data_IF_292960221455
#
_entry.id   IF_292960221455
#
_cell.length_a   1.000
_cell.length_b   1.000
_cell.length_c   1.000
_cell.angle_alpha   90.00
_cell.angle_beta   90.00
_cell.angle_gamma   90.00
#
_symmetry.space_group_name_H-M   'P 1'
#
loop_
_entity.id
_entity.type
_entity.pdbx_description
1 polymer ?
#
# COMPACT_ATOMS: atom_id res chain seq x y z
N UNK A 1 3.39 10.92 -10.59
CA UNK A 1 2.34 11.25 -10.55
C UNK A 1 2.02 12.73 -9.08
N UNK A 2 2.65 12.10 -8.04
CA UNK A 2 2.90 12.95 -6.83
C UNK A 2 3.83 14.05 -7.06
N UNK A 3 4.87 13.97 -7.85
CA UNK A 3 5.76 14.72 -8.22
C UNK A 3 5.06 15.98 -9.12
N UNK A 4 4.32 15.52 -10.22
CA UNK A 4 3.85 16.35 -11.18
C UNK A 4 2.75 17.24 -10.28
N UNK A 5 1.94 17.02 -9.42
CA UNK A 5 1.25 17.63 -8.63
C UNK A 5 1.59 18.93 -7.88
N UNK A 6 3.53 17.84 -7.23
CA UNK A 6 4.23 18.86 -6.23
C UNK A 6 4.94 20.12 -7.21
N UNK A 7 5.59 19.89 -8.53
CA UNK A 7 5.43 20.71 -9.09
C UNK A 7 4.77 22.27 -9.49
N UNK A 8 3.02 21.70 -10.06
CA UNK A 8 2.05 22.74 -9.88
C UNK A 8 1.64 22.87 -8.64
N UNK A 9 1.75 23.00 -7.66
CA UNK A 9 1.61 23.21 -6.34
C UNK A 9 2.65 24.86 -6.18
N UNK A 10 4.05 24.27 -6.18
CA UNK A 10 4.89 25.24 -5.92
C UNK A 10 5.12 26.37 -7.16
N UNK A 11 4.17 26.35 -8.38
CA UNK A 11 3.61 27.68 -9.21
C UNK A 11 2.56 28.00 -8.97
N UNK A 12 1.87 27.98 -8.26
CA UNK A 12 0.64 28.23 -7.67
C UNK A 12 0.76 29.20 -6.92
N UNK A 13 0.15 30.50 -7.43
CA UNK A 13 -0.53 31.93 -6.83
C UNK A 13 -1.00 31.78 -5.20
N UNK A 14 -1.68 30.38 -4.86
CA UNK A 14 -2.14 30.08 -3.66
C UNK A 14 -1.15 28.85 -3.02
N UNK A 15 0.21 28.66 -3.12
CA UNK A 15 0.88 28.02 -2.64
C UNK A 15 0.52 28.10 -1.14
N UNK A 16 0.63 28.78 -0.57
CA UNK A 16 0.64 29.31 1.05
C UNK A 16 -0.62 28.43 1.51
N UNK A 17 -1.51 28.49 0.93
CA UNK A 17 -3.04 28.02 1.08
C UNK A 17 -2.93 26.94 1.16
N UNK A 18 -2.53 25.75 -0.31
CA UNK A 18 -2.61 24.71 -0.33
C UNK A 18 -1.79 23.83 0.69
N UNK A 19 -0.54 24.70 1.11
CA UNK A 19 0.45 24.06 1.89
C UNK A 19 0.21 23.68 3.41
N UNK A 20 -0.86 24.91 4.13
CA UNK A 20 -1.47 24.87 4.74
C UNK A 20 -2.94 23.83 4.73
N UNK A 21 -3.66 24.06 4.02
CA UNK A 21 -4.71 22.75 3.76
C UNK A 21 -3.75 21.08 3.63
N UNK A 22 -2.56 20.93 3.15
CA UNK A 22 -1.90 19.78 3.04
C UNK A 22 -1.47 19.71 4.44
N UNK A 23 -1.05 20.66 5.04
CA UNK A 23 -0.23 19.97 6.65
C UNK A 23 -1.31 19.82 7.51
N UNK A 24 -3.07 20.38 7.03
CA UNK A 24 -4.08 19.81 8.14
C UNK A 24 -4.36 18.85 7.42
N UNK A 25 -4.21 18.37 6.62
CA UNK A 25 -4.47 16.90 5.95
C UNK A 25 -3.77 16.06 6.65
N UNK A 26 -2.87 16.03 5.77
CA UNK A 26 -1.72 15.33 6.84
C UNK A 26 -1.68 15.10 8.31
N UNK A 27 -1.97 16.10 9.05
CA UNK A 27 -2.36 15.69 10.85
C UNK A 27 -3.66 15.22 10.72
N UNK A 28 -4.62 15.05 10.30
CA UNK A 28 -5.91 14.32 10.62
C UNK A 28 -5.42 12.97 9.89
N UNK A 29 -4.81 12.48 8.92
CA UNK A 29 -4.66 11.25 8.82
C UNK A 29 -3.76 10.28 9.58
N UNK A 30 -2.50 11.00 10.59
CA UNK A 30 -1.70 10.81 11.25
C UNK A 30 -3.06 10.18 12.91
N UNK A 31 -3.80 11.23 13.26
CA UNK A 31 -5.20 10.30 14.14
C UNK A 31 -5.80 9.85 13.52
N UNK A 32 -6.01 9.22 12.50
CA UNK A 32 -6.84 8.29 11.83
C UNK A 32 -6.48 7.21 11.72
N UNK A 33 -5.13 7.31 11.32
CA UNK A 33 -4.10 6.10 11.02
C UNK A 33 -3.81 5.25 12.29
N UNK A 34 -4.05 6.05 13.67
CA UNK A 34 -3.98 5.48 15.10
C UNK A 34 -5.12 5.24 15.49
N UNK A 35 -5.84 5.66 14.82
CA UNK A 35 -7.59 5.25 15.42
C UNK A 35 -7.85 6.00 16.49
N UNK A 36 -7.16 7.32 16.76
CA UNK A 36 -7.55 8.28 17.08
C UNK A 36 -8.72 9.39 16.95
N UNK A 37 -9.95 9.58 17.86
CA UNK A 37 -10.93 10.62 16.82
C UNK A 37 -9.79 12.34 16.53
N UNK A 38 -10.23 12.47 15.80
CA UNK A 38 -9.60 13.52 15.08
C UNK A 38 -10.28 15.03 15.55
N UNK A 39 -9.34 15.95 16.73
CA UNK A 39 -9.60 16.85 16.84
C UNK A 39 -10.94 18.01 16.18
N UNK A 40 -11.68 18.55 16.82
CA UNK A 40 -12.44 19.39 16.46
C UNK A 40 -12.02 20.36 15.27
N UNK A 41 -11.19 21.61 15.49
CA UNK A 41 -10.31 22.31 14.66
C UNK A 41 -9.97 21.62 13.58
N UNK A 42 -9.23 20.53 13.69
CA UNK A 42 -8.35 19.74 12.74
C UNK A 42 -9.79 19.28 11.47
N UNK A 43 -10.59 19.14 11.36
CA UNK A 43 -11.52 17.87 11.04
C UNK A 43 -12.64 19.13 10.04
N UNK A 44 -12.66 20.31 10.62
CA UNK A 44 -13.87 21.76 10.83
C UNK A 44 -12.97 22.12 9.60
N UNK A 45 -11.75 22.59 9.72
CA UNK A 45 -10.37 23.21 8.26
C UNK A 45 -10.89 22.08 7.59
N UNK A 46 -10.44 20.58 7.77
CA UNK A 46 -10.50 19.42 6.41
C UNK A 46 -11.76 19.93 5.99
N UNK A 47 -12.68 20.14 6.29
CA UNK A 47 -14.27 20.39 5.76
C UNK A 47 -14.13 21.18 5.08
N UNK A 48 -13.24 22.92 5.23
CA UNK A 48 -13.04 23.72 4.78
C UNK A 48 -12.01 23.74 3.53
N UNK A 49 -11.01 23.24 4.10
CA UNK A 49 -9.96 23.16 2.47
C UNK A 49 -10.36 21.95 1.50
N UNK A 50 -11.38 20.66 2.29
CA UNK A 50 -11.66 19.57 0.96
C UNK A 50 -12.74 20.52 0.19
N UNK A 51 -13.07 21.29 0.12
CA UNK A 51 -14.35 22.09 -0.82
C UNK A 51 -13.49 23.77 -1.36
N UNK A 52 -12.47 23.98 -0.73
CA UNK A 52 -11.85 25.73 -1.24
C UNK A 52 -10.48 24.65 -2.23
N UNK A 53 -9.84 24.09 -1.98
CA UNK A 53 -8.83 23.40 -2.10
C UNK A 53 -8.91 22.29 -2.68
N UNK A 54 -8.93 21.12 -2.27
CA UNK A 54 -9.10 19.93 -2.87
C UNK A 54 -9.64 19.17 -3.77
N UNK A 55 -11.38 20.21 -3.49
CA UNK A 55 -12.02 19.98 -4.94
C UNK A 55 -11.44 20.43 -6.40
N UNK A 56 -10.54 21.34 -6.27
CA UNK A 56 -10.25 21.84 -7.33
C UNK A 56 -9.16 21.36 -7.81
N UNK A 57 -8.50 20.32 -6.96
CA UNK A 57 -7.80 19.17 -7.58
C UNK A 57 -8.14 17.97 -8.21
N UNK A 58 -9.35 17.72 -7.82
CA UNK A 58 -9.99 16.63 -7.80
C UNK A 58 -10.70 16.82 -9.34
N UNK A 59 -11.03 18.15 -9.73
CA UNK A 59 -11.78 18.79 -10.75
C UNK A 59 -10.55 18.23 -12.18
N UNK A 60 -9.60 18.99 -11.46
CA UNK A 60 -7.85 19.34 -12.67
C UNK A 60 -7.74 18.06 -13.20
N UNK A 61 -7.72 17.06 -12.44
CA UNK A 61 -7.42 15.47 -12.72
C UNK A 61 -8.79 14.69 -13.24
N UNK A 62 -9.73 15.70 -13.19
CA UNK A 62 -10.74 14.73 -13.97
C UNK A 62 -11.18 13.56 -12.82
N UNK A 63 -11.20 13.36 -11.85
CA UNK A 63 -11.69 12.50 -10.70
C UNK A 63 -12.47 12.79 -9.77
N UNK A 64 -13.51 13.69 -10.05
CA UNK A 64 -14.23 14.19 -9.30
C UNK A 64 -15.76 13.08 -8.77
N UNK A 65 -15.84 12.89 -9.50
CA UNK A 65 -16.98 11.56 -9.47
C UNK A 65 -16.33 10.40 -9.60
N UNK A 66 -15.39 9.90 -9.20
CA UNK A 66 -14.51 8.57 -9.10
C UNK A 66 -15.06 8.48 -7.22
N UNK A 67 -15.11 7.13 -7.38
CA UNK A 67 -15.84 6.94 -6.07
C UNK A 67 -14.55 5.89 -5.10
N UNK A 68 -13.51 5.31 -6.09
CA UNK A 68 -12.88 4.00 -5.48
C UNK A 68 -11.24 4.54 -5.94
N UNK A 69 -10.63 4.82 -5.01
CA UNK A 69 -9.03 4.89 -5.62
C UNK A 69 -8.17 3.43 -5.02
N UNK A 70 -7.85 2.57 -6.46
CA UNK A 70 -7.04 1.37 -5.73
C UNK A 70 -5.71 1.07 -6.45
N UNK A 71 -4.88 0.90 -5.84
CA UNK A 71 -3.58 0.39 -6.29
C UNK A 71 -3.21 -1.23 -6.05
N UNK A 72 -2.17 -1.77 -6.95
CA UNK A 72 -1.95 -3.01 -6.74
C UNK A 72 -0.81 -3.12 -7.52
N UNK A 73 -0.58 -4.58 -7.51
CA UNK A 73 0.74 -5.37 -8.01
C UNK A 73 2.06 -4.85 -7.37
N UNK A 74 2.35 -3.62 -6.76
CA UNK A 74 3.38 -3.64 -5.79
C UNK A 74 3.40 -2.23 -4.82
N UNK A 75 3.90 -2.54 -3.47
CA UNK A 75 3.74 -1.43 -2.53
C UNK A 75 3.70 -0.57 -3.06
N UNK A 76 2.54 0.25 -2.28
CA UNK A 76 2.44 2.08 -2.38
C UNK A 76 3.73 2.47 -1.46
N UNK A 77 4.79 3.37 -1.95
CA UNK A 77 5.28 3.90 -0.43
C UNK A 77 4.73 4.65 0.16
N UNK A 78 4.60 4.67 1.41
CA UNK A 78 3.83 4.75 2.48
C UNK A 78 3.56 7.03 2.67
N UNK A 79 4.75 7.41 2.60
CA UNK A 79 4.63 8.77 2.45
C UNK A 79 4.10 9.41 0.92
N UNK A 80 3.97 8.80 0.45
CA UNK A 80 3.23 8.88 -0.90
C UNK A 80 1.98 8.35 -0.68
N UNK A 81 1.42 7.44 -0.09
CA UNK A 81 0.01 7.33 0.12
C UNK A 81 -0.75 7.76 0.95
N UNK A 82 0.26 8.26 2.02
CA UNK A 82 -0.64 9.31 3.38
C UNK A 82 -0.41 10.72 2.41
N UNK A 83 0.22 11.28 1.54
CA UNK A 83 0.11 12.61 1.09
C UNK A 83 -1.43 12.75 0.66
N UNK A 84 -1.48 10.84 -0.45
CA UNK A 84 -2.70 11.05 -1.01
C UNK A 84 -3.79 11.37 -0.18
N UNK A 85 -4.20 10.32 0.51
CA UNK A 85 -5.27 10.92 1.88
C UNK A 85 -5.43 12.17 2.66
N UNK A 86 -4.11 12.84 2.67
CA UNK A 86 -4.02 14.04 2.97
C UNK A 86 -4.88 15.13 2.30
N UNK A 87 -4.90 14.86 0.54
CA UNK A 87 -5.90 15.70 -0.49
C UNK A 87 -7.19 15.00 -0.75
N UNK A 88 -7.67 14.06 0.45
CA UNK A 88 -8.68 13.59 0.13
C UNK A 88 -9.02 12.74 -1.01
N UNK A 89 -7.93 11.94 -1.78
CA UNK A 89 -7.54 10.96 -2.08
C UNK A 89 -7.52 9.92 -1.56
N UNK A 90 -8.79 8.85 -1.05
CA UNK A 90 -8.30 7.73 -0.48
C UNK A 90 -8.01 6.60 -0.87
N UNK A 91 -6.80 6.18 -1.06
CA UNK A 91 -6.23 5.09 -2.02
C UNK A 91 -6.58 3.70 -1.25
N UNK A 92 -7.00 2.70 -1.87
CA UNK A 92 -6.85 1.64 -1.20
C UNK A 92 -5.99 0.42 -1.66
N UNK A 93 -5.04 0.28 -0.90
CA UNK A 93 -4.30 -1.06 -1.28
C UNK A 93 -4.54 -2.74 -1.21
N UNK A 94 -4.86 -3.22 -2.63
CA UNK A 94 -5.16 -4.62 -2.74
C UNK A 94 -3.63 -5.66 -2.94
N UNK A 95 -4.17 -6.80 -2.79
CA UNK A 95 -3.22 -8.11 -2.85
C UNK A 95 -4.08 -8.77 -3.60
N UNK A 96 -3.34 -9.49 -4.41
CA UNK A 96 -3.77 -10.65 -5.20
C UNK A 96 -2.90 -11.32 -6.38
N UNK A 97 -2.87 -12.41 -6.94
CA UNK A 97 -2.10 -12.62 -8.21
C UNK A 97 -2.90 -13.94 -9.05
N UNK A 98 -1.98 -13.89 -10.34
CA UNK A 98 -2.96 -14.56 -11.59
C UNK A 98 -3.54 -15.79 -10.81
N UNK A 99 -2.93 -16.69 -9.93
CA UNK A 99 -3.30 -18.04 -8.80
C UNK A 99 -4.37 -17.83 -8.66
N UNK A 100 -4.92 -16.35 -7.65
CA UNK A 100 -6.16 -16.25 -7.26
C UNK A 100 -7.54 -15.90 -8.19
N UNK A 101 -7.48 -14.95 -9.35
CA UNK A 101 -7.96 -14.51 -9.79
C UNK A 101 -8.24 -13.33 -9.75
N UNK A 102 -7.58 -12.47 -8.94
CA UNK A 102 -7.78 -11.40 -8.76
C UNK A 102 -7.13 -10.73 -7.28
N UNK A 103 -8.35 -10.27 -6.54
CA UNK A 103 -8.08 -9.72 -5.13
C UNK A 103 -8.30 -10.90 -4.24
N UNK A 104 -7.21 -10.66 -3.45
CA UNK A 104 -7.84 -11.76 -2.35
C UNK A 104 -7.81 -10.88 -0.79
N UNK A 105 -7.15 -9.96 -1.06
CA UNK A 105 -7.18 -8.87 0.26
C UNK A 105 -7.58 -7.35 -0.40
N UNK A 106 -8.58 -6.62 0.22
CA UNK A 106 -8.73 -5.09 0.03
C UNK A 106 -8.72 -4.49 1.48
N UNK A 107 -8.18 -3.19 1.25
CA UNK A 107 -8.24 -2.39 2.29
C UNK A 107 -9.56 -1.76 2.16
N UNK A 108 -10.56 -1.23 3.26
CA UNK A 108 -11.67 -0.65 2.89
C UNK A 108 -11.04 0.90 3.35
N UNK A 109 -12.30 1.12 1.94
CA UNK A 109 -12.32 2.74 1.44
C UNK A 109 -13.47 3.55 2.41
N UNK A 110 -12.82 4.73 2.87
CA UNK A 110 -13.90 5.65 3.99
C UNK A 110 -15.18 5.60 3.42
N UNK A 111 -15.37 5.93 2.14
CA UNK A 111 -16.80 5.90 1.53
C UNK A 111 -17.71 4.66 1.86
N UNK A 112 -16.88 3.32 1.62
CA UNK A 112 -17.20 1.95 2.06
C UNK A 112 -17.43 1.78 3.58
N UNK A 113 -16.83 2.70 4.55
CA UNK A 113 -16.75 1.94 5.86
C UNK A 113 -17.97 1.80 6.44
N UNK A 114 -18.76 3.10 6.46
CA UNK A 114 -20.40 2.73 7.16
C UNK A 114 -20.78 1.38 6.38
N UNK A 115 -21.15 1.21 5.41
CA UNK A 115 -21.56 -0.29 4.86
C UNK A 115 -20.72 -1.49 5.73
N UNK A 116 -19.44 -1.14 4.99
CA UNK A 116 -18.67 -2.56 5.67
C UNK A 116 -18.86 -2.71 7.71
N UNK A 117 -18.76 -1.70 8.28
CA UNK A 117 -19.18 -1.88 9.78
C UNK A 117 -19.95 -2.29 9.81
N UNK A 118 -21.59 -2.02 9.20
CA UNK A 118 -22.93 -2.61 9.26
C UNK A 118 -22.71 -4.03 9.40
N UNK A 119 -21.87 -4.70 8.21
CA UNK A 119 -22.19 -5.76 7.87
C UNK A 119 -21.33 -6.38 9.00
N UNK A 120 -20.30 -6.09 9.31
CA UNK A 120 -19.34 -6.87 10.33
C UNK A 120 -20.08 -7.02 11.51
N UNK A 121 -20.90 -6.09 12.10
CA UNK A 121 -21.55 -5.93 13.35
C UNK A 121 -22.75 -7.02 12.97
N UNK A 122 -23.20 -7.02 12.00
CA UNK A 122 -23.91 -8.01 11.68
C UNK A 122 -23.91 -9.33 11.49
N UNK A 123 -22.56 -10.12 11.59
CA UNK A 123 -21.69 -11.30 11.48
C UNK A 123 -21.05 -11.82 12.96
N UNK A 124 -20.63 -10.56 13.50
CA UNK A 124 -20.04 -10.38 14.93
C UNK A 124 -19.09 -10.01 15.21
N UNK A 125 -17.93 -9.72 14.37
CA UNK A 125 -16.94 -9.64 14.08
C UNK A 125 -17.10 -7.78 14.51
N UNK A 126 -15.69 -7.68 15.21
CA UNK A 126 -15.62 -6.56 15.70
C UNK A 126 -14.99 -5.55 14.53
N UNK A 127 -15.35 -4.43 14.77
CA UNK A 127 -15.02 -3.22 13.86
C UNK A 127 -13.65 -2.78 13.74
N UNK A 128 -12.68 -2.88 12.85
CA UNK A 128 -11.18 -2.12 12.97
C UNK A 128 -11.42 -0.49 13.53
N UNK A 129 -10.48 -0.10 14.30
CA UNK A 129 -10.75 0.93 14.63
C UNK A 129 -10.25 1.82 13.49
N UNK A 130 -9.38 1.30 12.39
CA UNK A 130 -8.53 1.59 10.95
C UNK A 130 -9.28 0.82 9.97
N UNK A 131 -9.65 1.59 9.25
CA UNK A 131 -10.57 0.27 7.79
C UNK A 131 -9.49 0.61 6.57
N UNK A 132 -8.66 1.71 6.11
CA UNK A 132 -7.77 1.54 5.20
C UNK A 132 -5.92 1.94 5.83
N UNK A 133 -5.53 0.87 6.80
CA UNK A 133 -4.48 1.26 6.88
C UNK A 133 -3.10 1.62 6.31
N UNK A 134 -2.47 2.27 5.86
CA UNK A 134 -1.41 2.62 5.44
C UNK A 134 0.00 1.87 5.71
N UNK A 135 0.45 1.38 4.32
CA UNK A 135 1.23 0.00 4.14
C UNK A 135 0.75 -1.44 4.54
N UNK A 136 -0.97 -1.55 4.56
CA UNK A 136 -1.41 -3.12 4.36
C UNK A 136 -2.27 -3.36 3.41
N UNK A 137 -2.21 -4.39 2.89
CA UNK A 137 -3.03 -5.01 1.31
C UNK A 137 -4.77 -5.14 1.91
N UNK A 138 -5.26 -4.60 3.20
CA UNK A 138 -5.97 -4.93 3.42
C UNK A 138 -6.59 -6.36 4.71
N UNK A 139 -7.94 -6.55 4.60
CA UNK A 139 -8.41 -7.68 4.92
C UNK A 139 -8.66 -8.99 3.71
N UNK A 140 -9.44 -10.14 3.86
CA UNK A 140 -9.27 -10.78 3.23
C UNK A 140 -10.74 -10.65 2.45
N UNK A 141 -11.36 -10.84 1.12
CA UNK A 141 -12.72 -10.59 0.68
C UNK A 141 -13.54 -11.95 1.02
N UNK A 142 -15.06 -11.37 1.44
CA UNK A 142 -15.70 -12.24 0.78
C UNK A 142 -15.57 -13.44 0.49
N UNK A 143 -15.69 -15.08 1.12
CA UNK A 143 -15.06 -15.98 0.91
C UNK A 143 -13.64 -16.77 0.08
N UNK A 144 -12.74 -15.48 0.63
CA UNK A 144 -10.98 -15.73 0.43
C UNK A 144 -11.18 -15.91 2.53
N UNK A 145 -9.89 -17.10 2.49
CA UNK A 145 -9.60 -17.53 3.45
C UNK A 145 -7.62 -17.33 3.74
N UNK A 146 -7.22 -16.04 4.35
CA UNK A 146 -5.45 -16.54 4.57
C UNK A 146 -5.12 -16.80 6.12
N UNK A 147 -3.93 -17.52 5.52
CA UNK A 147 -2.95 -18.17 6.51
C UNK A 147 -1.48 -17.51 6.67
N UNK A 148 -0.76 -17.18 7.80
CA UNK A 148 0.54 -17.18 7.69
C UNK A 148 1.28 -18.50 7.89
N UNK A 149 1.92 -19.02 7.65
CA UNK A 149 2.81 -20.64 7.65
C UNK A 149 4.03 -20.13 8.96
N UNK A 150 4.63 -21.13 9.42
CA UNK A 150 5.15 -20.90 10.79
C UNK A 150 6.92 -20.18 9.89
N UNK A 151 7.10 -20.62 8.68
CA UNK A 151 8.33 -19.69 7.94
C UNK A 151 8.08 -18.31 7.10
N UNK A 152 6.66 -17.84 7.78
CA UNK A 152 5.92 -16.11 7.65
C UNK A 152 5.23 -16.59 5.65
N UNK A 153 4.88 -17.36 5.27
CA UNK A 153 4.73 -17.40 3.70
C UNK A 153 3.45 -17.30 3.79
N UNK A 154 2.08 -16.63 2.88
CA UNK A 154 1.17 -16.01 2.80
C UNK A 154 0.47 -17.61 2.09
N UNK A 155 -0.50 -17.87 2.43
CA UNK A 155 -1.27 -19.13 2.04
C UNK A 155 -2.76 -18.71 1.50
N UNK A 156 -3.49 -18.37 0.55
CA UNK A 156 -4.86 -18.29 0.15
C UNK A 156 -5.81 -19.28 -0.15
N UNK A 157 -7.11 -19.48 0.10
CA UNK A 157 -7.67 -20.50 0.33
C UNK A 157 -8.90 -19.57 -0.31
N UNK A 158 -9.89 -20.20 -1.55
CA UNK A 158 -11.15 -19.92 -1.65
C UNK A 158 -11.50 -20.25 -3.34
N UNK A 159 -12.53 -19.96 -3.45
CA UNK A 159 -13.58 -20.49 -5.01
C UNK A 159 -12.81 -19.71 -5.94
N UNK A 160 -12.22 -18.27 -5.81
CA UNK A 160 -11.46 -17.77 -6.92
C UNK A 160 -10.18 -18.31 -7.16
N UNK A 161 -9.85 -19.23 -6.27
CA UNK A 161 -8.36 -19.41 -6.52
C UNK A 161 -8.32 -21.10 -7.70
N UNK A 162 -7.27 -20.71 -8.27
CA UNK A 162 -6.82 -21.53 -10.17
C UNK A 162 -6.82 -23.02 -9.62
N UNK A 163 -7.30 -23.84 -10.43
CA UNK A 163 -7.34 -24.97 -9.83
C UNK A 163 -5.59 -26.02 -10.26
N UNK A 164 -4.30 -25.07 -10.81
CA UNK A 164 -3.17 -25.71 -11.03
C UNK A 164 -3.07 -24.90 -12.37
N UNK A 165 -1.47 -25.05 -12.87
CA UNK A 165 -1.09 -24.49 -14.02
C UNK A 165 -1.39 -25.82 -15.25
N UNK A 166 -1.50 -25.49 -16.52
CA UNK A 166 -1.74 -26.33 -17.47
C UNK A 166 -0.87 -26.87 -18.02
N UNK A 167 -0.58 -28.39 -17.88
CA UNK A 167 0.28 -29.20 -18.49
C UNK A 167 1.57 -29.09 -17.39
N UNK A 168 1.13 -28.92 -16.36
CA UNK A 168 2.77 -28.24 -15.32
C UNK A 168 2.09 -29.05 -14.32
N UNK A 169 2.06 -30.23 -13.76
CA UNK A 169 1.29 -30.80 -12.53
C UNK A 169 2.79 -30.78 -11.96
N UNK A 170 4.35 -30.36 -11.70
CA UNK A 170 4.97 -30.86 -10.88
C UNK A 170 5.04 -28.98 -9.88
N UNK A 171 4.99 -28.04 -10.94
CA UNK A 171 4.58 -26.61 -10.38
C UNK A 171 2.93 -26.70 -9.74
N UNK A 172 2.14 -27.35 -10.44
CA UNK A 172 0.91 -27.39 -9.64
C UNK A 172 0.66 -27.75 -8.34
N UNK A 173 1.68 -28.61 -7.67
CA UNK A 173 1.55 -29.51 -6.82
C UNK A 173 2.67 -28.68 -5.77
N UNK A 174 3.57 -27.87 -6.39
CA UNK A 174 4.35 -26.68 -5.61
C UNK A 174 3.71 -26.07 -5.21
N UNK A 175 2.67 -25.28 -5.81
CA UNK A 175 1.87 -23.99 -5.48
C UNK A 175 0.62 -24.39 -4.97
N UNK A 176 -0.31 -25.17 -5.08
CA UNK A 176 -1.35 -25.60 -4.41
C UNK A 176 -1.46 -26.81 -4.01
N UNK A 177 -1.69 -26.85 -2.52
CA UNK A 177 -1.81 -28.07 -1.56
C UNK A 177 -2.92 -29.21 -2.01
N UNK A 178 -3.24 -30.20 -1.42
CA UNK A 178 -3.79 -31.09 -1.22
C UNK A 178 -5.24 -30.43 -0.41
N UNK A 179 -4.85 -29.44 0.56
CA UNK A 179 -6.17 -29.25 1.20
C UNK A 179 -6.86 -28.07 0.36
N UNK A 180 -6.36 -27.49 -0.83
CA UNK A 180 -6.96 -26.12 -1.38
C UNK A 180 -6.40 -25.12 -1.10
N UNK A 181 -4.98 -25.08 -0.67
CA UNK A 181 -4.42 -23.59 -0.14
C UNK A 181 -3.27 -23.24 -1.46
N UNK A 182 -3.37 -22.16 -1.74
CA UNK A 182 -2.54 -21.43 -2.62
C UNK A 182 -1.38 -21.03 -1.85
N UNK A 183 -0.05 -21.33 -2.18
CA UNK A 183 1.48 -20.95 -1.60
C UNK A 183 1.66 -19.68 -2.54
N UNK A 184 1.62 -18.48 -2.10
CA UNK A 184 2.07 -17.56 -2.84
C UNK A 184 3.40 -17.29 -3.09
N UNK A 185 4.06 -17.57 -2.05
CA UNK A 185 5.73 -17.40 -1.80
C UNK A 185 5.80 -15.83 -1.39
N UNK A 186 5.34 -15.16 -0.85
CA UNK A 186 5.01 -13.59 -0.30
C UNK A 186 5.21 -14.07 1.22
N UNK A 187 5.97 -13.66 1.85
CA UNK A 187 6.20 -13.06 2.90
C UNK A 187 4.99 -11.97 3.38
N UNK A 188 4.28 -12.70 4.59
CA UNK A 188 3.30 -11.36 5.36
C UNK A 188 3.60 -11.29 6.58
N UNK A 189 2.40 -10.44 7.35
CA UNK A 189 1.98 -10.54 8.71
C UNK A 189 0.56 -10.18 8.71
N UNK A 190 0.05 -10.79 9.40
CA UNK A 190 -1.49 -10.86 9.82
C UNK A 190 -1.86 -9.94 11.47
N UNK A 191 -2.59 -8.57 11.19
CA UNK A 191 -2.61 -8.29 12.66
C UNK A 191 -3.49 -8.97 13.31
N UNK A 192 -3.99 -8.30 14.42
CA UNK A 192 -5.51 -8.62 15.30
C UNK A 192 -6.29 -7.98 15.27
N UNK A 193 -6.54 -7.41 13.80
CA UNK A 193 -7.69 -6.75 13.44
C UNK A 193 -7.89 -7.78 12.30
N UNK A 194 -6.62 -8.39 11.34
CA UNK A 194 -7.33 -9.42 10.45
C UNK A 194 -6.12 -8.80 8.99
N UNK A 195 -5.94 -7.58 9.17
CA UNK A 195 -5.34 -6.89 8.00
C UNK A 195 -4.15 -7.64 7.62
N UNK A 196 -3.92 -8.07 6.46
CA UNK A 196 -2.79 -8.24 5.84
C UNK A 196 -1.48 -7.10 5.58
N UNK A 197 0.07 -7.73 5.64
CA UNK A 197 1.19 -6.60 5.12
C UNK A 197 1.83 -7.38 4.79
N UNK A 198 1.99 -7.33 3.65
CA UNK A 198 3.09 -7.90 2.63
C UNK A 198 4.60 -7.47 3.22
N UNK A 199 5.52 -8.63 2.99
CA UNK A 199 6.93 -8.28 3.64
C UNK A 199 8.00 -7.80 2.55
N UNK A 200 7.52 -9.35 1.67
CA UNK A 200 8.29 -9.12 0.54
C UNK A 200 8.51 -10.64 -0.32
N UNK A 201 9.36 -11.02 -1.02
CA UNK A 201 9.26 -12.61 -1.86
C UNK A 201 9.79 -13.25 -0.75
N UNK A 202 9.73 -14.27 -0.99
CA UNK A 202 10.58 -15.79 0.11
C UNK A 202 11.99 -16.00 -0.50
N UNK A 203 11.45 -16.02 -2.11
CA UNK A 203 12.62 -16.50 -2.88
C UNK A 203 13.87 -14.80 -2.78
N UNK A 204 13.38 -13.73 -2.42
CA UNK A 204 13.92 -12.34 -2.67
C UNK A 204 14.55 -12.42 -1.28
N UNK A 205 14.29 -12.57 -0.26
CA UNK A 205 15.09 -12.42 1.20
C UNK A 205 16.50 -12.64 0.80
N UNK A 206 17.18 -11.83 1.61
CA UNK A 206 18.21 -12.05 1.88
C UNK A 206 18.84 -12.14 3.05
N UNK A 207 19.80 -13.34 2.73
CA UNK A 207 20.17 -14.07 4.49
C UNK A 207 21.63 -13.61 4.60
N UNK A 208 21.93 -12.53 5.42
CA UNK A 208 23.48 -11.95 5.51
C UNK A 208 24.32 -13.54 6.38
N UNK A 209 25.65 -12.97 5.89
CA UNK A 209 26.46 -13.50 7.03
C UNK A 209 26.41 -13.91 8.25
N UNK A 210 25.53 -13.47 8.92
CA UNK A 210 25.15 -13.26 10.35
C UNK A 210 24.18 -14.38 10.24
N UNK A 211 22.81 -14.83 9.53
CA UNK A 211 21.74 -15.23 9.58
C UNK A 211 20.98 -14.41 9.63
N UNK A 212 20.92 -12.91 9.52
CA UNK A 212 20.09 -11.61 9.45
C UNK A 212 18.84 -12.13 7.95
N UNK A 213 17.57 -12.06 7.81
CA UNK A 213 16.97 -12.23 6.74
C UNK A 213 16.63 -10.78 6.52
N UNK A 214 16.78 -10.54 5.74
CA UNK A 214 16.39 -8.92 4.98
C UNK A 214 15.49 -8.75 3.83
N UNK A 215 14.36 -8.28 3.74
CA UNK A 215 13.61 -7.85 2.93
C UNK A 215 14.35 -7.08 1.94
N UNK A 216 14.89 -6.89 1.08
CA UNK A 216 15.30 -5.99 -0.08
C UNK A 216 14.41 -4.91 -0.17
N UNK A 217 13.68 -5.25 -0.82
CA UNK A 217 12.41 -4.39 -1.16
C UNK A 217 11.96 -3.06 0.44
N UNK A 218 12.17 -3.50 1.41
CA UNK A 218 12.22 -2.60 2.03
C UNK A 218 12.99 -1.30 2.20
N UNK A 219 14.15 -1.59 2.07
CA UNK A 219 15.36 -0.71 1.85
C UNK A 219 15.02 0.06 0.55
N UNK A 220 14.58 -0.51 -0.25
CA UNK A 220 14.54 0.04 -1.87
C UNK A 220 13.54 0.87 -1.42
N UNK A 221 12.78 0.77 -0.94
CA UNK A 221 11.15 1.59 -0.66
C UNK A 221 11.69 2.85 -0.05
N UNK A 222 12.54 3.14 1.08
CA UNK A 222 13.16 3.76 1.97
C UNK A 222 14.55 5.14 0.74
N UNK A 223 14.92 4.13 -0.31
CA UNK A 223 15.94 5.00 -0.82
C UNK A 223 15.05 5.63 -2.32
N UNK A 224 14.09 4.83 -2.96
CA UNK A 224 13.54 4.93 -4.24
C UNK A 224 12.77 6.51 -4.20
N UNK A 225 12.40 7.36 -3.13
CA UNK A 225 11.42 7.97 -2.89
C UNK A 225 12.57 9.53 -2.85
N UNK A 226 14.10 9.52 -3.58
CA UNK A 226 14.79 10.32 -3.51
C UNK A 226 14.74 10.96 -5.29
N UNK A 227 14.39 12.32 -5.15
CA UNK A 227 14.47 13.01 -6.72
C UNK A 227 15.76 12.29 -7.69
N UNK A 228 17.09 12.21 -6.82
CA UNK A 228 18.13 11.79 -7.90
C UNK A 228 17.84 10.32 -8.58
N UNK A 229 17.34 9.22 -7.75
CA UNK A 229 17.15 7.54 -7.79
C UNK A 229 15.63 7.89 -8.53
N UNK A 230 15.93 6.83 -9.89
CA UNK A 230 15.37 6.22 -10.96
C UNK A 230 14.80 4.82 -10.30
N UNK A 231 16.16 4.12 -10.26
CA UNK A 231 15.67 3.03 -9.64
C UNK A 231 17.18 2.07 -8.67
N UNK A 232 16.78 1.31 -7.77
CA UNK A 232 17.77 0.93 -6.80
C UNK A 232 17.82 -0.38 -6.70
N UNK A 233 18.43 -1.54 -6.35
CA UNK A 233 18.31 -2.77 -6.11
C UNK A 233 19.11 -3.01 -4.99
N UNK A 234 19.02 -3.57 -3.95
CA UNK A 234 19.30 -4.38 -2.99
C UNK A 234 19.94 -5.58 -3.14
N UNK A 235 21.37 -5.94 -2.68
CA UNK A 235 22.01 -6.82 -2.88
C UNK A 235 23.28 -7.07 -1.95
N UNK A 236 23.38 -8.42 -1.60
CA UNK A 236 23.85 -8.66 -0.42
C UNK A 236 23.91 -9.88 0.12
N UNK A 237 23.00 -11.08 -0.11
CA UNK A 237 22.96 -12.42 0.24
C UNK A 237 24.47 -13.54 0.64
N UNK A 238 24.72 -13.93 1.67
CA UNK A 238 25.41 -14.54 1.88
C UNK A 238 26.38 -13.47 2.14
N UNK A 239 26.91 -11.70 2.33
CA UNK A 239 27.41 -11.01 2.46
C UNK A 239 27.18 -10.54 3.96
N UNK A 240 28.54 -9.67 4.74
CA UNK A 240 28.55 -9.41 5.71
C UNK A 240 27.66 -7.80 6.18
N UNK A 241 27.58 -7.02 4.84
CA UNK A 241 27.01 -6.33 4.60
C UNK A 241 25.95 -6.03 3.31
N UNK A 242 25.04 -5.27 3.23
CA UNK A 242 24.54 -4.76 2.01
C UNK A 242 24.74 -3.63 1.25
N UNK A 243 24.40 -4.09 -0.54
CA UNK A 243 25.08 -3.02 -0.97
C UNK A 243 24.29 -2.45 -2.01
N UNK A 244 23.60 -1.40 -2.87
CA UNK A 244 22.72 -1.56 -3.40
C UNK A 244 23.37 -0.83 -4.32
N UNK A 245 22.50 -1.15 -6.07
CA UNK A 245 22.86 -0.28 -7.36
C UNK A 245 21.74 0.28 -7.50
N UNK A 246 22.40 1.56 -7.87
CA UNK A 246 21.72 2.80 -7.61
C UNK A 246 21.43 3.03 -9.39
N UNK A 247 20.74 3.57 -9.85
CA UNK A 247 20.29 3.85 -11.44
C UNK A 247 19.63 5.68 -11.18
N UNK A 248 20.48 6.38 -11.61
CA UNK A 248 20.04 7.93 -11.05
C UNK A 248 18.74 8.14 -12.07
N UNK A 249 18.05 9.30 -12.09
CA UNK A 249 16.69 9.63 -12.41
C UNK A 249 17.05 10.96 -13.76
N UNK A 250 17.65 10.27 -14.83
CA UNK A 250 17.79 11.06 -15.72
C UNK A 250 17.08 11.91 -16.52
N UNK A 251 15.56 12.51 -16.27
CA UNK A 251 14.62 12.92 -16.54
C UNK A 251 14.18 14.31 -15.32
N UNK A 252 14.33 13.94 -14.31
CA UNK A 252 13.78 14.71 -13.41
C UNK A 252 15.16 15.27 -12.28
N UNK A 253 16.17 15.05 -11.85
CA UNK A 253 16.88 15.03 -11.14
C UNK A 253 18.24 15.08 -11.51
N UNK A 254 19.04 14.20 -11.95
CA UNK A 254 20.40 14.38 -11.71
C UNK A 254 21.23 15.52 -13.18
N UNK A 255 20.31 15.81 -13.79
CA UNK A 255 20.88 16.81 -15.17
C UNK A 255 20.78 17.98 -14.40
N UNK A 256 19.58 18.38 -13.58
CA UNK A 256 19.40 19.43 -13.08
C UNK A 256 20.51 20.00 -12.04
N UNK A 257 20.83 18.95 -11.17
CA UNK A 257 21.62 18.88 -10.02
C UNK A 257 23.38 19.10 -9.73
N UNK A 258 23.70 18.71 -11.49
CA UNK A 258 24.84 18.25 -12.48
C UNK A 258 25.32 19.78 -12.76
N UNK A 259 24.32 21.00 -13.27
CA UNK A 259 24.07 21.87 -14.15
C UNK A 259 24.19 22.77 -12.72
#
# INVERSE_FOLDING_TARGET
FKGGLQARIEENPKKDLIDKAIKNGLEKVDYEQRGEKVPLGVNLKDKVFAKLVFSKFKEGLGIMNTEYFVTAAAPMNKDVHRWFHAIGIDITEIYGMTEDTGPATIGVPGNAAESFSKKLKVDGLEVPSVLNPIGKVGIPIPGTEVKVLDDGELCIKGNHVAQGYYKSEEQTKETFDEDGWLHTGDLAEIDEDGFVKIIGRKKEILITSAGKNIAPVEIEDLVKPHPLIGQVCVVGDGKKFLSALIVLDGDGGAETWAS
#
